data_IF_406350447069
#
_entry.id   IF_406350447069
#
_cell.length_a   1.000
_cell.length_b   1.000
_cell.length_c   1.000
_cell.angle_alpha   90.00
_cell.angle_beta   90.00
_cell.angle_gamma   90.00
#
_symmetry.space_group_name_H-M   'P 1'
#
loop_
_entity.id
_entity.type
_entity.pdbx_description
1 polymer ?
#
# COMPACT_ATOMS: atom_id res chain seq x y z
N UNK A 1 45.45 46.59 24.52
CA UNK A 1 45.30 44.85 23.83
C UNK A 1 43.86 45.15 24.10
N UNK A 2 42.48 45.37 23.67
CA UNK A 2 41.06 44.77 23.69
C UNK A 2 40.71 44.26 22.28
N UNK A 3 40.93 42.50 22.59
CA UNK A 3 40.20 41.63 21.48
C UNK A 3 39.29 42.00 20.84
N UNK A 4 39.37 41.84 19.65
CA UNK A 4 37.75 41.78 19.26
C UNK A 4 37.72 40.52 19.27
N UNK A 5 35.77 40.25 18.98
CA UNK A 5 35.49 39.16 18.74
C UNK A 5 34.04 39.46 18.02
N UNK A 6 34.28 38.98 16.86
CA UNK A 6 33.11 39.24 15.78
C UNK A 6 32.24 37.67 15.87
N UNK A 7 31.19 37.72 16.34
CA UNK A 7 30.30 36.17 16.39
C UNK A 7 29.53 36.36 15.11
N UNK A 8 30.19 35.40 14.00
CA UNK A 8 29.29 35.56 12.27
C UNK A 8 28.47 34.52 12.56
N UNK A 9 27.00 34.66 13.24
CA UNK A 9 25.94 33.88 13.08
C UNK A 9 25.81 33.44 11.95
N UNK A 10 25.52 32.14 11.37
CA UNK A 10 25.39 31.77 9.83
C UNK A 10 24.13 31.36 10.24
N UNK A 11 22.98 31.53 10.01
CA UNK A 11 21.69 31.33 9.86
C UNK A 11 21.52 30.46 9.09
N UNK A 12 21.31 28.75 8.66
CA UNK A 12 21.21 27.73 8.22
C UNK A 12 19.55 27.64 7.61
N UNK A 13 19.08 28.06 6.78
CA UNK A 13 17.88 28.13 6.56
C UNK A 13 17.92 26.60 5.90
N UNK A 14 16.72 25.75 6.83
CA UNK A 14 16.67 24.25 6.84
C UNK A 14 15.41 24.65 5.34
N UNK A 15 16.00 24.50 4.15
CA UNK A 15 14.74 23.76 2.96
C UNK A 15 14.18 22.69 3.74
N UNK A 16 12.89 23.11 4.55
CA UNK A 16 12.32 21.59 4.55
C UNK A 16 11.71 21.07 3.29
N UNK A 17 12.02 19.86 3.51
CA UNK A 17 11.73 18.62 2.48
C UNK A 17 9.60 19.10 2.06
N UNK A 18 9.23 18.97 0.86
CA UNK A 18 8.32 18.41 1.04
C UNK A 18 7.86 17.65 1.23
N UNK A 19 7.05 17.12 2.71
CA UNK A 19 6.28 16.35 2.95
C UNK A 19 5.46 15.70 2.55
N UNK A 20 5.76 14.25 1.16
CA UNK A 20 5.04 14.06 0.06
C UNK A 20 4.11 13.44 1.14
N UNK A 21 2.91 14.01 1.03
CA UNK A 21 1.46 13.53 1.68
C UNK A 21 1.29 11.87 0.99
N UNK A 22 1.27 10.86 1.97
CA UNK A 22 1.20 9.38 1.59
C UNK A 22 -0.45 9.51 0.72
N UNK A 23 -0.63 8.57 -0.11
CA UNK A 23 -1.85 8.51 -0.21
C UNK A 23 -3.00 9.15 0.49
N UNK A 24 -3.80 9.47 0.58
CA UNK A 24 -5.02 9.78 1.85
C UNK A 24 -5.85 7.96 1.53
N UNK A 25 -5.07 7.36 2.07
CA UNK A 25 -6.16 5.80 2.36
C UNK A 25 -6.23 5.52 3.68
N UNK A 26 -7.10 4.34 3.78
CA UNK A 26 -7.19 3.98 5.21
C UNK A 26 -6.67 2.98 5.71
N UNK A 27 -6.35 2.66 6.98
CA UNK A 27 -5.97 1.09 7.14
C UNK A 27 -6.90 -0.04 7.46
N UNK A 28 -8.49 0.76 7.52
CA UNK A 28 -9.28 0.33 8.12
C UNK A 28 -9.76 -0.12 9.62
N UNK A 29 -10.12 -1.03 9.58
CA UNK A 29 -10.32 -1.65 11.34
C UNK A 29 -9.98 -2.79 11.69
N UNK A 30 -10.15 -3.18 13.04
CA UNK A 30 -9.29 -4.16 13.41
C UNK A 30 -10.41 -5.42 13.56
N UNK A 31 -11.02 -5.55 12.62
CA UNK A 31 -11.82 -6.84 12.54
C UNK A 31 -11.94 -8.17 11.77
N UNK A 32 -10.29 -8.85 11.51
CA UNK A 32 -9.81 -10.08 11.43
C UNK A 32 -9.44 -10.31 12.72
N UNK A 33 -9.46 -11.87 12.36
CA UNK A 33 -9.18 -12.83 14.10
C UNK A 33 -7.25 -12.58 13.99
N UNK A 34 -6.59 -11.78 13.38
CA UNK A 34 -5.49 -11.74 13.63
C UNK A 34 -5.12 -10.66 13.64
N UNK A 35 -6.12 -9.27 13.62
CA UNK A 35 -5.83 -8.13 14.08
C UNK A 35 -5.26 -7.86 15.84
N UNK A 36 -4.09 -7.03 15.71
CA UNK A 36 -3.71 -6.35 17.11
C UNK A 36 -2.70 -7.56 17.87
N UNK A 37 -2.04 -8.77 16.91
CA UNK A 37 -1.14 -10.00 17.15
C UNK A 37 0.49 -8.99 17.16
N UNK A 38 0.59 -7.93 16.72
CA UNK A 38 2.07 -7.21 16.70
C UNK A 38 2.35 -7.21 15.04
N UNK A 39 2.23 -8.09 13.88
CA UNK A 39 2.09 -7.64 12.89
C UNK A 39 1.37 -7.52 11.69
N UNK A 40 1.48 -7.30 10.48
CA UNK A 40 0.35 -6.64 9.72
C UNK A 40 -0.15 -7.84 8.73
N UNK A 41 -0.96 -7.91 8.88
CA UNK A 41 -1.76 -8.88 8.15
C UNK A 41 -2.54 -8.54 6.71
N UNK A 42 -2.94 -7.21 6.48
CA UNK A 42 -3.24 -6.85 5.28
C UNK A 42 -2.30 -6.98 4.45
N UNK A 43 -2.81 -7.84 3.35
CA UNK A 43 -1.92 -8.14 1.85
C UNK A 43 -1.70 -6.47 0.82
N UNK A 44 -2.47 -5.66 0.81
CA UNK A 44 -2.15 -4.51 0.50
C UNK A 44 -0.98 -3.94 0.76
N UNK A 45 -0.01 -3.90 2.19
CA UNK A 45 1.26 -3.59 2.52
C UNK A 45 2.21 -4.76 1.96
N UNK A 46 3.61 -4.24 1.86
CA UNK A 46 4.95 -4.75 2.13
C UNK A 46 5.48 -4.62 2.91
N UNK A 47 6.47 -5.47 3.12
CA UNK A 47 8.06 -4.90 4.02
C UNK A 47 8.07 -5.87 5.23
N UNK A 48 9.35 -5.35 5.64
CA UNK A 48 9.24 -5.89 7.15
C UNK A 48 8.39 -5.73 8.58
N UNK A 49 7.51 -5.06 8.21
CA UNK A 49 6.24 -5.36 9.22
C UNK A 49 5.01 -6.34 8.79
N UNK A 50 5.03 -6.47 7.79
CA UNK A 50 4.01 -7.91 7.20
C UNK A 50 4.30 -9.12 8.55
N UNK A 51 3.18 -9.48 8.71
CA UNK A 51 3.30 -11.24 9.01
C UNK A 51 4.35 -11.83 8.19
N UNK A 52 4.83 -13.31 8.50
CA UNK A 52 5.19 -14.57 8.24
C UNK A 52 4.25 -15.61 7.64
N UNK A 53 3.10 -15.51 8.48
CA UNK A 53 1.82 -16.28 7.56
C UNK A 53 1.82 -15.89 6.26
N UNK A 54 0.34 -17.30 5.56
CA UNK A 54 -0.02 -16.93 4.25
C UNK A 54 -1.08 -15.52 4.78
N UNK A 55 -1.10 -14.57 3.63
CA UNK A 55 -1.79 -13.36 3.80
C UNK A 55 -3.30 -13.73 3.06
N UNK A 56 -4.39 -13.38 3.84
CA UNK A 56 -6.04 -13.73 3.29
C UNK A 56 -6.96 -12.60 2.37
N UNK A 57 -7.35 -12.82 1.67
CA UNK A 57 -8.40 -11.82 0.99
C UNK A 57 -9.30 -10.83 2.55
N UNK A 58 -9.75 -11.85 3.33
CA UNK A 58 -10.27 -11.13 4.56
C UNK A 58 -9.54 -10.27 5.41
N UNK A 59 -8.41 -10.21 5.11
CA UNK A 59 -7.12 -9.42 6.11
C UNK A 59 -7.25 -7.74 5.59
N UNK A 60 -7.38 -8.22 4.21
CA UNK A 60 -7.76 -6.51 3.57
C UNK A 60 -8.78 -5.15 3.93
N UNK A 61 -7.79 -4.20 4.48
CA UNK A 61 -8.86 -3.08 5.24
C UNK A 61 -9.41 -4.04 6.57
N UNK A 62 -8.88 -5.12 7.37
CA UNK A 62 -9.19 -5.55 8.61
C UNK A 62 -8.13 -5.75 9.63
N UNK A 63 -6.51 -5.33 9.64
CA UNK A 63 -5.61 -5.22 10.73
C UNK A 63 -5.10 -3.96 10.58
N UNK A 64 -5.92 -2.63 11.34
CA UNK A 64 -5.38 -1.54 10.52
C UNK A 64 -4.14 -0.79 11.88
N UNK A 65 -4.51 -1.31 13.10
CA UNK A 65 -3.57 -0.90 14.29
C UNK A 65 -2.24 -1.34 13.95
N UNK A 66 -1.82 -2.85 13.84
CA UNK A 66 -0.37 -2.97 13.32
C UNK A 66 0.10 -2.74 11.73
N UNK A 67 -0.86 -2.45 11.23
CA UNK A 67 -0.01 -2.02 9.60
C UNK A 67 0.12 -0.44 9.55
N UNK A 68 -0.64 0.43 10.61
CA UNK A 68 -0.32 1.96 10.77
C UNK A 68 0.85 1.47 11.56
N UNK A 69 1.02 0.84 12.44
CA UNK A 69 2.05 1.29 13.07
C UNK A 69 3.38 0.94 12.65
N UNK A 70 3.17 -0.30 11.72
CA UNK A 70 4.41 -0.68 11.24
C UNK A 70 4.51 0.49 9.89
N UNK A 71 3.60 1.04 9.33
CA UNK A 71 3.67 1.86 7.91
C UNK A 71 4.28 3.40 8.64
N UNK A 72 4.10 4.34 9.69
CA UNK A 72 4.51 4.59 9.98
C UNK A 72 6.01 4.91 10.89
N UNK A 73 6.54 3.34 11.27
CA UNK A 73 8.14 3.27 11.25
C UNK A 73 8.62 3.10 10.29
N UNK A 74 7.81 3.11 9.07
CA UNK A 74 8.78 3.08 7.71
C UNK A 74 9.23 1.77 7.31
N UNK A 75 8.66 0.44 8.09
CA UNK A 75 8.56 -0.85 7.75
C UNK A 75 7.60 -1.68 6.57
N UNK A 76 6.82 -0.40 6.44
CA UNK A 76 5.66 -0.88 5.29
C UNK A 76 5.88 0.29 4.47
N UNK A 77 5.43 -0.19 3.24
CA UNK A 77 4.92 0.31 1.51
C UNK A 77 3.57 0.04 1.12
N UNK A 78 2.96 0.79 0.98
CA UNK A 78 1.46 0.23 0.40
C UNK A 78 2.11 -0.06 -1.44
N UNK A 79 1.32 -1.53 -1.65
CA UNK A 79 1.90 -2.18 -2.92
C UNK A 79 1.47 -1.49 -3.92
N UNK A 80 1.94 -1.58 -5.35
CA UNK A 80 1.54 -0.71 -6.07
C UNK A 80 1.03 0.32 -6.58
N UNK A 81 1.56 1.70 -5.57
CA UNK A 81 0.75 2.99 -5.62
C UNK A 81 2.20 3.55 -5.93
N UNK A 82 2.38 4.17 -6.97
CA UNK A 82 3.59 5.19 -7.21
C UNK A 82 3.39 5.95 -6.43
N UNK A 83 4.72 6.83 -6.38
CA UNK A 83 4.76 8.30 -5.12
C UNK A 83 3.93 9.52 -5.58
N UNK A 84 3.27 9.13 -7.03
CA UNK A 84 2.37 10.48 -7.84
C UNK A 84 0.88 10.17 -7.33
N UNK A 85 0.51 8.49 -6.55
CA UNK A 85 -0.34 7.99 -6.29
C UNK A 85 -1.51 7.67 -6.99
N UNK A 86 -0.58 7.30 -8.42
CA UNK A 86 -1.03 6.68 -9.58
C UNK A 86 -1.34 5.18 -9.52
N UNK A 87 -2.07 4.06 -9.90
CA UNK A 87 -2.14 2.98 -9.96
C UNK A 87 -1.29 2.18 -10.67
N UNK A 88 -0.14 1.26 -9.71
CA UNK A 88 0.89 0.49 -10.48
C UNK A 88 0.15 -0.69 -10.31
N UNK A 89 -0.93 -1.04 -11.66
CA UNK A 89 -1.00 -2.36 -12.11
C UNK A 89 0.09 -3.82 -12.37
N UNK A 90 1.08 -3.68 -12.55
CA UNK A 90 2.02 -4.21 -12.39
C UNK A 90 2.26 -4.70 -13.55
N UNK A 91 2.46 -6.72 -13.42
CA UNK A 91 2.41 -7.11 -15.08
C UNK A 91 1.60 -8.40 -15.42
N UNK A 92 2.01 -9.16 -15.95
CA UNK A 92 0.58 -10.29 -16.15
C UNK A 92 1.31 -11.82 -16.25
N UNK A 93 1.88 -11.79 -15.47
CA UNK A 93 2.97 -12.97 -14.69
C UNK A 93 2.07 -14.31 -14.47
N UNK A 94 0.96 -14.02 -13.57
CA UNK A 94 -0.17 -14.93 -13.05
C UNK A 94 -0.50 -15.96 -14.20
N UNK A 95 -0.77 -16.99 -13.68
CA UNK A 95 -1.70 -18.01 -14.47
C UNK A 95 -3.16 -17.48 -14.43
N UNK A 96 -3.49 -16.92 -13.93
CA UNK A 96 -5.01 -15.63 -14.05
C UNK A 96 -4.54 -14.93 -15.03
N UNK A 97 -3.45 -14.36 -15.25
CA UNK A 97 -3.40 -13.40 -15.57
C UNK A 97 -3.62 -13.35 -17.96
N UNK A 98 -5.25 -12.81 -17.63
CA UNK A 98 -5.48 -12.14 -19.49
C UNK A 98 -6.88 -13.57 -19.55
N UNK A 99 -7.13 -13.82 -18.38
CA UNK A 99 -8.51 -14.61 -18.66
C UNK A 99 -9.78 -13.75 -18.89
N UNK A 100 -9.73 -12.31 -18.84
CA UNK A 100 -11.10 -11.31 -18.63
C UNK A 100 -11.82 -10.78 -17.33
N UNK A 101 -11.11 -11.46 -16.67
CA UNK A 101 -10.96 -10.85 -14.83
C UNK A 101 -9.99 -10.93 -14.23
N UNK A 102 -10.47 -9.81 -13.39
CA UNK A 102 -8.91 -9.43 -12.13
C UNK A 102 -8.99 -9.81 -11.28
N UNK A 103 -7.76 -10.56 -11.06
CA UNK A 103 -7.13 -11.64 -9.52
C UNK A 103 -6.26 -10.80 -8.76
N UNK A 104 -6.50 -9.45 -8.90
CA UNK A 104 -5.55 -8.48 -8.01
C UNK A 104 -6.87 -8.29 -6.60
N UNK A 105 -5.90 -8.54 -5.47
CA UNK A 105 -6.65 -8.61 -3.91
C UNK A 105 -6.89 -6.76 -4.13
N UNK A 106 -6.41 -6.12 -4.04
CA UNK A 106 -5.80 -4.71 -4.23
C UNK A 106 -7.64 -4.22 -4.35
N UNK A 107 -7.75 -4.38 -4.92
CA UNK A 107 -9.22 -4.33 -5.62
C UNK A 107 -10.46 -4.99 -5.80
N UNK A 108 -11.53 -4.14 -5.44
CA UNK A 108 -12.92 -4.53 -5.54
C UNK A 108 -14.01 -4.12 -6.66
N UNK A 109 -14.79 -5.23 -7.08
CA UNK A 109 -15.92 -4.51 -7.51
C UNK A 109 -16.90 -5.09 -8.86
N UNK A 110 -17.39 -5.51 -9.68
CA UNK A 110 -17.74 -6.05 -10.91
C UNK A 110 -16.68 -6.63 -11.96
N UNK A 111 -15.62 -6.02 -11.73
CA UNK A 111 -14.44 -6.39 -13.03
C UNK A 111 -13.60 -7.35 -11.71
N UNK A 112 -13.87 -8.02 -10.76
CA UNK A 112 -12.86 -8.85 -9.93
C UNK A 112 -13.61 -10.02 -10.55
N UNK A 113 -12.62 -11.48 -10.73
CA UNK A 113 -12.64 -12.99 -10.38
C UNK A 113 -14.05 -13.42 -9.68
N UNK A 114 -13.85 -14.14 -10.13
CA UNK A 114 -15.89 -15.40 -9.26
C UNK A 114 -14.57 -16.27 -8.30
N UNK A 115 -13.44 -16.31 -8.47
CA UNK A 115 -12.97 -17.31 -7.55
C UNK A 115 -12.19 -17.23 -6.21
N UNK A 116 -11.51 -17.95 -5.34
CA UNK A 116 -10.44 -17.22 -4.30
C UNK A 116 -9.44 -16.24 -4.70
N UNK A 117 -9.29 -15.21 -4.70
CA UNK A 117 -8.22 -14.32 -4.51
C UNK A 117 -6.90 -14.84 -4.06
N UNK A 118 -5.99 -14.66 -4.87
CA UNK A 118 -5.06 -15.30 -4.20
C UNK A 118 -3.75 -14.01 -4.00
N UNK A 119 -2.87 -13.41 -2.94
CA UNK A 119 -1.82 -13.19 -2.75
C UNK A 119 -0.82 -13.28 -3.59
N UNK A 120 -0.70 -14.21 -4.15
CA UNK A 120 0.44 -14.49 -5.41
C UNK A 120 -0.15 -13.94 -6.82
N UNK A 121 -1.39 -13.41 -6.61
CA UNK A 121 -1.53 -12.37 -7.89
C UNK A 121 -1.83 -11.31 -7.77
N UNK A 122 -1.22 -10.26 -6.61
CA UNK A 122 -1.18 -9.45 -6.21
C UNK A 122 -0.22 -9.02 -6.99
N UNK A 123 -0.76 -7.59 -8.37
CA UNK A 123 0.35 -6.96 -9.00
C UNK A 123 0.34 -8.06 -10.29
N UNK A 124 -0.09 -8.80 -10.88
CA UNK A 124 0.57 -10.06 -11.62
C UNK A 124 -0.85 -10.49 -12.63
N UNK A 125 -2.09 -9.53 -12.50
CA UNK A 125 -2.88 -9.67 -13.51
C UNK A 125 -3.09 -7.97 -14.42
N UNK A 126 -2.40 -7.32 -14.61
CA UNK A 126 -2.12 -6.07 -15.09
C UNK A 126 -3.13 -5.39 -16.19
N UNK A 127 -3.53 -6.28 -17.16
CA UNK A 127 -4.09 -6.27 -18.49
C UNK A 127 -5.65 -6.27 -17.81
N UNK A 128 -6.18 -7.20 -17.69
CA UNK A 128 -7.47 -6.93 -17.09
C UNK A 128 -8.12 -6.11 -15.77
N UNK A 129 -7.35 -5.87 -14.86
CA UNK A 129 -7.33 -5.33 -13.49
C UNK A 129 -7.21 -3.68 -14.47
N UNK A 130 -6.15 -3.29 -14.62
CA UNK A 130 -6.62 -2.19 -15.96
C UNK A 130 -7.85 -1.82 -16.44
N UNK A 131 -8.29 -3.35 -17.43
CA UNK A 131 -9.07 -2.80 -18.22
C UNK A 131 -10.39 -1.88 -17.41
N UNK A 132 -11.05 -3.33 -16.81
CA UNK A 132 -12.15 -3.47 -15.32
C UNK A 132 -11.85 -2.17 -14.58
N UNK A 133 -10.77 -1.24 -14.13
CA UNK A 133 -10.52 -0.45 -13.39
C UNK A 133 -10.76 0.78 -14.62
N UNK A 134 -10.19 0.61 -15.72
CA UNK A 134 -10.79 2.07 -16.59
C UNK A 134 -12.52 2.63 -17.09
N UNK A 135 -13.11 0.81 -17.20
CA UNK A 135 -14.28 0.89 -17.08
C UNK A 135 -14.81 1.35 -15.97
N UNK A 136 -14.68 1.74 -14.85
CA UNK A 136 -14.95 1.68 -13.68
C UNK A 136 -15.72 0.61 -12.74
N UNK A 137 -15.74 -0.32 -13.32
CA UNK A 137 -15.43 -1.95 -12.53
C UNK A 137 -15.64 -1.96 -11.36
N UNK A 138 -13.82 -1.83 -11.29
CA UNK A 138 -13.42 -1.88 -10.39
C UNK A 138 -12.36 -0.68 -9.61
N UNK A 139 -12.61 -0.76 -7.98
CA UNK A 139 -12.04 0.31 -7.20
C UNK A 139 -10.91 -0.16 -6.69
N UNK A 140 -10.09 0.37 -5.95
CA UNK A 140 -8.99 0.42 -4.87
C UNK A 140 -9.62 0.16 -3.78
N UNK A 141 -9.18 -0.89 -2.95
CA UNK A 141 -9.38 -0.97 -1.20
C UNK A 141 -8.44 0.22 -0.62
N UNK A 142 -8.83 1.48 -0.84
CA UNK A 142 -7.44 2.19 -0.09
C UNK A 142 -8.76 3.01 1.01
N UNK A 143 -10.16 2.89 0.77
CA UNK A 143 -11.29 3.66 2.00
C UNK A 143 -12.19 2.46 2.26
#
# INVERSE_FOLDING_TARGET
MKKTIVIGAALFLALGTPAFSAPKFSFGDDSSEYSNDGECDDPRFEGAGMTSTPLLEDDVMADASDCRAAFEAGRLTLRGIADDGTVDFGDDASEYANDGECDDLRFRGAGMTGTPLLEDDVMHDATDCKTAYSKGQLELNLK
#
